data_IF_196574313549
#
_entry.id   IF_196574313549
#
_cell.length_a   1.000
_cell.length_b   1.000
_cell.length_c   1.000
_cell.angle_alpha   90.00
_cell.angle_beta   90.00
_cell.angle_gamma   90.00
#
_symmetry.space_group_name_H-M   'P 1'
#
loop_
_entity.id
_entity.type
_entity.pdbx_description
1 polymer ?
#
# COMPACT_ATOMS: atom_id res chain seq x y z
N UNK A 1 -22.39 -42.84 -71.11
CA UNK A 1 -21.35 -42.13 -70.35
C UNK A 1 -21.87 -40.93 -69.34
N UNK A 2 -21.97 -41.40 -68.03
CA UNK A 2 -22.53 -41.24 -66.84
C UNK A 2 -21.44 -40.02 -66.20
N UNK A 3 -21.61 -38.11 -66.19
CA UNK A 3 -20.68 -37.53 -65.55
C UNK A 3 -21.45 -37.46 -64.35
N UNK A 4 -20.75 -37.69 -62.78
CA UNK A 4 -21.09 -37.30 -61.64
C UNK A 4 -20.50 -36.32 -61.36
N UNK A 5 -21.17 -35.52 -60.96
CA UNK A 5 -20.90 -33.96 -59.96
C UNK A 5 -20.37 -33.97 -58.91
N UNK A 6 -19.41 -33.25 -58.65
CA UNK A 6 -18.77 -33.19 -57.32
C UNK A 6 -20.02 -32.70 -56.22
N UNK A 7 -20.19 -33.02 -54.98
CA UNK A 7 -20.93 -32.32 -53.53
C UNK A 7 -19.61 -31.42 -53.18
N UNK A 8 -19.39 -30.46 -53.05
CA UNK A 8 -19.11 -29.15 -52.47
C UNK A 8 -19.59 -29.46 -50.67
N UNK A 9 -18.86 -29.88 -49.54
CA UNK A 9 -19.46 -29.78 -48.75
C UNK A 9 -18.69 -28.37 -48.41
N UNK A 10 -19.66 -27.44 -47.63
CA UNK A 10 -19.58 -26.31 -46.83
C UNK A 10 -19.19 -26.63 -45.53
N UNK A 11 -18.37 -26.66 -45.08
CA UNK A 11 -17.57 -26.51 -43.73
C UNK A 11 -18.27 -25.39 -43.09
N UNK A 12 -19.10 -25.23 -42.03
CA UNK A 12 -19.76 -23.82 -41.17
C UNK A 12 -18.63 -23.99 -39.95
N UNK A 13 -17.47 -23.18 -40.17
CA UNK A 13 -16.37 -23.16 -39.29
C UNK A 13 -17.10 -21.73 -37.89
N UNK A 14 -18.13 -22.24 -37.07
CA UNK A 14 -18.75 -21.75 -36.46
C UNK A 14 -17.58 -21.08 -35.27
N UNK A 15 -17.09 -19.73 -35.40
CA UNK A 15 -15.99 -18.69 -34.57
C UNK A 15 -16.56 -18.73 -33.42
N UNK A 16 -16.73 -19.58 -32.09
CA UNK A 16 -16.81 -18.85 -30.80
C UNK A 16 -16.19 -17.68 -30.67
N UNK A 17 -17.04 -16.60 -30.59
CA UNK A 17 -16.72 -15.88 -29.66
C UNK A 17 -16.43 -16.06 -28.37
N UNK A 18 -15.39 -16.25 -27.76
CA UNK A 18 -15.78 -16.13 -25.98
C UNK A 18 -15.03 -14.71 -25.86
N UNK A 19 -16.43 -14.01 -25.37
CA UNK A 19 -16.35 -12.99 -24.86
C UNK A 19 -15.46 -12.81 -24.02
N UNK A 20 -14.61 -12.41 -23.25
CA UNK A 20 -14.00 -12.20 -22.40
C UNK A 20 -14.74 -11.29 -21.38
N UNK A 21 -15.66 -11.47 -20.73
CA UNK A 21 -16.03 -10.15 -19.71
C UNK A 21 -15.15 -9.93 -18.89
N UNK A 22 -14.29 -8.76 -18.84
CA UNK A 22 -13.15 -8.24 -18.53
C UNK A 22 -14.53 -7.65 -17.41
N UNK A 23 -14.53 -8.47 -16.38
CA UNK A 23 -15.14 -7.33 -15.17
C UNK A 23 -14.41 -6.38 -14.82
N UNK A 24 -14.81 -5.24 -15.41
CA UNK A 24 -14.11 -3.93 -14.87
C UNK A 24 -14.44 -3.73 -13.36
N UNK A 25 -13.17 -4.00 -12.47
CA UNK A 25 -13.14 -3.81 -11.47
C UNK A 25 -13.45 -2.42 -11.12
N UNK A 26 -14.26 -1.96 -10.56
CA UNK A 26 -14.51 -0.69 -10.31
C UNK A 26 -13.21 -0.25 -9.43
N UNK A 27 -12.26 0.66 -10.10
CA UNK A 27 -11.12 1.05 -9.36
C UNK A 27 -11.58 2.11 -8.14
N UNK A 28 -11.66 1.78 -7.11
CA UNK A 28 -12.25 2.68 -6.00
C UNK A 28 -11.05 2.84 -5.16
N UNK A 29 -10.66 4.08 -5.17
CA UNK A 29 -9.38 4.38 -4.41
C UNK A 29 -10.30 4.92 -2.63
N UNK A 30 -9.27 4.48 -1.97
CA UNK A 30 -9.48 4.44 -0.40
C UNK A 30 -8.19 5.29 -0.10
N UNK A 31 -8.13 6.75 -0.37
CA UNK A 31 -6.67 7.90 -0.65
C UNK A 31 -6.48 7.87 1.26
N UNK A 32 -7.76 8.48 2.15
CA UNK A 32 -7.44 8.38 3.13
C UNK A 32 -7.85 7.27 4.50
N UNK A 33 -7.85 7.31 6.13
CA UNK A 33 -7.60 6.42 6.88
C UNK A 33 -8.88 5.97 6.75
N UNK A 34 -9.83 6.89 7.05
CA UNK A 34 -11.55 6.22 6.64
C UNK A 34 -12.53 6.78 5.45
N UNK A 35 -11.05 6.63 4.16
CA UNK A 35 -11.88 6.51 2.91
C UNK A 35 -12.05 8.08 2.26
N UNK A 36 -12.60 8.75 2.73
CA UNK A 36 -12.74 10.58 2.91
C UNK A 36 -12.21 11.57 3.48
N UNK A 37 -11.86 12.65 3.74
CA UNK A 37 -11.83 13.97 4.64
C UNK A 37 -12.92 13.89 6.05
N UNK A 38 -14.14 13.29 5.35
CA UNK A 38 -15.27 13.32 6.41
C UNK A 38 -15.33 11.92 7.32
N UNK A 39 -14.43 11.10 7.10
CA UNK A 39 -14.15 9.99 7.84
C UNK A 39 -15.04 9.27 7.33
N UNK A 40 -16.39 9.03 6.82
CA UNK A 40 -17.66 8.58 6.45
C UNK A 40 -17.20 6.97 6.42
N UNK A 41 -16.06 6.23 6.73
CA UNK A 41 -14.94 4.77 6.28
C UNK A 41 -16.38 3.78 5.13
N UNK A 42 -17.28 4.59 4.55
CA UNK A 42 -17.97 3.93 3.16
C UNK A 42 -17.49 4.26 2.05
N UNK A 43 -17.77 2.96 1.23
CA UNK A 43 -17.53 3.06 -0.03
C UNK A 43 -18.65 2.23 -1.23
N UNK A 44 -18.94 3.28 -1.92
CA UNK A 44 -20.33 2.69 -2.77
C UNK A 44 -19.87 1.18 -3.34
N UNK A 45 -19.92 0.27 -2.88
CA UNK A 45 -19.43 -0.86 -3.51
C UNK A 45 -20.42 -2.41 -3.30
N UNK A 46 -20.46 -3.55 -4.05
CA UNK A 46 -21.89 -4.27 -4.03
C UNK A 46 -21.43 -5.49 -4.07
N UNK A 47 -19.80 -5.83 -4.33
CA UNK A 47 -19.46 -6.85 -5.18
C UNK A 47 -19.20 -7.59 -3.72
N UNK A 48 -19.00 -7.30 -2.61
CA UNK A 48 -18.71 -8.26 -1.39
C UNK A 48 -20.58 -7.83 -0.38
N UNK A 49 -21.52 -8.76 -0.41
CA UNK A 49 -22.88 -8.49 -0.17
C UNK A 49 -23.58 -9.93 0.53
N UNK A 50 -24.61 -9.83 1.09
CA UNK A 50 -25.29 -10.90 1.78
C UNK A 50 -25.24 -12.23 1.33
N UNK A 51 -25.19 -12.01 -0.01
CA UNK A 51 -25.32 -13.44 -1.23
C UNK A 51 -23.90 -13.81 -1.53
N UNK A 52 -22.94 -12.88 -1.62
CA UNK A 52 -21.17 -13.38 -1.85
C UNK A 52 -20.41 -13.24 -0.96
N UNK A 53 -21.17 -13.16 0.35
CA UNK A 53 -19.89 -12.87 1.58
C UNK A 53 -19.34 -14.39 1.93
N UNK A 54 -20.39 -15.35 1.58
CA UNK A 54 -19.51 -16.99 1.86
C UNK A 54 -18.81 -17.35 0.90
N UNK A 55 -18.99 -16.70 -0.32
CA UNK A 55 -17.68 -17.25 -1.37
C UNK A 55 -16.83 -16.14 -0.93
N UNK A 56 -16.44 -15.61 -0.09
CA UNK A 56 -14.85 -15.00 -0.06
C UNK A 56 -13.65 -16.43 0.38
N UNK A 57 -12.31 -15.97 -0.62
CA UNK A 57 -11.29 -16.32 -0.58
C UNK A 57 -10.42 -16.12 -0.48
N UNK A 58 -9.25 -16.15 0.15
CA UNK A 58 -7.62 -15.03 0.19
C UNK A 58 -7.19 -15.04 -0.97
N UNK A 59 -7.49 -14.27 -1.75
CA UNK A 59 -6.54 -13.79 -2.63
C UNK A 59 -5.18 -13.61 -2.78
N UNK A 60 -4.66 -13.01 -2.01
CA UNK A 60 -3.18 -13.47 -1.44
C UNK A 60 -2.88 -12.83 0.23
N UNK A 61 -1.83 -13.09 0.16
CA UNK A 61 -0.86 -12.68 1.50
C UNK A 61 0.39 -11.91 1.28
N UNK A 62 0.52 -10.81 1.82
CA UNK A 62 2.04 -10.72 1.53
C UNK A 62 2.85 -10.31 3.27
N UNK A 63 3.57 -11.01 3.02
CA UNK A 63 4.89 -10.90 4.51
C UNK A 63 5.54 -9.28 4.53
N UNK A 64 4.83 -9.01 5.84
CA UNK A 64 6.32 -7.74 6.18
C UNK A 64 7.76 -7.89 6.14
N UNK A 65 8.28 -6.99 5.91
CA UNK A 65 9.62 -6.88 5.08
C UNK A 65 10.36 -6.81 6.76
N UNK A 66 9.71 -6.62 7.83
CA UNK A 66 10.02 -6.46 9.48
C UNK A 66 10.22 -8.04 9.99
N UNK A 67 9.89 -9.23 9.32
CA UNK A 67 10.48 -10.24 9.17
C UNK A 67 11.56 -10.49 8.98
N UNK A 68 12.30 -10.07 8.05
CA UNK A 68 13.71 -10.22 7.86
C UNK A 68 14.73 -9.40 8.87
N UNK A 69 13.50 -7.95 9.05
CA UNK A 69 14.54 -7.30 10.17
C UNK A 69 15.15 -7.57 11.47
N UNK A 70 13.89 -7.87 11.87
CA UNK A 70 13.80 -8.87 13.02
C UNK A 70 14.66 -9.96 13.40
N UNK A 71 14.64 -11.05 11.77
CA UNK A 71 15.78 -12.06 12.17
C UNK A 71 16.94 -11.44 12.67
N UNK A 72 17.54 -10.41 11.81
CA UNK A 72 18.71 -9.90 12.08
C UNK A 72 19.35 -9.40 13.00
N UNK A 73 17.80 -8.18 13.91
CA UNK A 73 18.41 -7.77 15.42
C UNK A 73 16.86 -8.34 16.04
N UNK A 74 16.97 -9.12 16.97
CA UNK A 74 16.15 -9.83 17.54
C UNK A 74 15.12 -9.29 18.51
N UNK A 75 16.24 -8.65 18.58
CA UNK A 75 15.95 -7.38 20.17
C UNK A 75 14.76 -6.30 19.36
N UNK A 76 14.38 -5.66 18.43
CA UNK A 76 13.43 -4.96 17.90
C UNK A 76 12.44 -5.93 17.57
N UNK A 77 12.01 -6.30 18.93
CA UNK A 77 9.81 -7.05 18.45
C UNK A 77 9.03 -5.50 18.82
N UNK A 78 8.29 -5.68 17.37
CA UNK A 78 7.11 -4.72 16.96
C UNK A 78 6.25 -5.14 18.04
N UNK A 79 5.34 -4.25 19.07
CA UNK A 79 4.43 -4.11 19.75
C UNK A 79 3.45 -4.45 18.72
N UNK A 80 3.17 -4.34 17.36
CA UNK A 80 1.64 -5.34 17.46
C UNK A 80 1.74 -4.55 15.79
N UNK A 81 1.11 -5.27 14.32
CA UNK A 81 0.99 -4.69 13.07
C UNK A 81 -0.56 -3.93 13.41
N UNK A 82 -0.85 -2.40 13.27
CA UNK A 82 -1.62 -1.41 13.75
C UNK A 82 -1.84 -1.02 12.42
N UNK A 83 -1.11 -0.63 11.46
CA UNK A 83 -1.25 0.35 10.20
C UNK A 83 -2.96 0.03 9.45
N UNK A 84 -3.49 0.95 9.15
CA UNK A 84 -3.85 0.96 8.18
C UNK A 84 -3.58 1.63 6.97
N UNK A 85 -3.89 0.16 5.81
CA UNK A 85 -3.55 0.57 4.28
C UNK A 85 -4.48 2.16 4.10
N UNK A 86 -3.64 2.27 3.11
CA UNK A 86 -4.42 3.54 1.92
C UNK A 86 -4.50 3.02 0.64
N UNK A 87 -5.23 3.35 -0.43
CA UNK A 87 -5.52 2.61 -1.98
C UNK A 87 -5.78 3.84 -2.54
N UNK A 88 -4.75 3.61 -3.56
CA UNK A 88 -4.95 4.81 -5.04
C UNK A 88 -3.95 4.69 -5.67
N UNK A 89 -4.91 4.70 -7.17
CA UNK A 89 -4.21 4.05 -8.01
C UNK A 89 -3.92 2.85 -7.84
N UNK A 90 -4.76 1.81 -8.09
CA UNK A 90 -4.29 0.40 -7.43
C UNK A 90 -3.51 -0.68 -6.69
N UNK A 91 -2.73 1.14 -5.94
CA UNK A 91 -1.59 0.44 -5.30
C UNK A 91 -1.55 0.63 -3.51
N UNK A 92 -1.57 0.05 -2.71
CA UNK A 92 -1.73 -0.13 -1.42
C UNK A 92 -0.67 0.08 -0.60
N UNK A 93 -0.86 1.62 -0.07
CA UNK A 93 0.47 2.27 0.57
C UNK A 93 0.65 1.50 2.10
N UNK A 94 1.12 1.45 2.92
CA UNK A 94 0.84 0.87 4.58
C UNK A 94 2.78 1.40 5.32
N UNK A 95 2.56 1.25 6.41
CA UNK A 95 3.60 1.38 7.33
C UNK A 95 3.55 0.31 8.13
N UNK A 96 4.94 -0.08 8.06
CA UNK A 96 5.23 -1.41 8.84
C UNK A 96 5.58 -1.21 10.66
N UNK A 97 5.52 -1.97 11.07
CA UNK A 97 5.82 -1.50 12.48
C UNK A 97 7.30 -1.02 12.83
N UNK A 98 7.88 -1.35 11.99
CA UNK A 98 9.66 -1.25 12.63
C UNK A 98 10.13 0.18 12.20
N UNK A 99 8.47 1.10 11.10
CA UNK A 99 8.84 2.36 10.62
C UNK A 99 9.00 2.14 8.86
N UNK A 100 9.06 1.11 8.37
CA UNK A 100 9.28 0.91 6.83
C UNK A 100 7.70 1.69 5.89
N UNK A 101 7.74 2.53 5.25
CA UNK A 101 6.82 2.10 4.47
C UNK A 101 7.02 1.29 2.81
N UNK A 102 5.59 0.73 2.47
CA UNK A 102 5.76 -0.11 1.57
C UNK A 102 4.91 0.17 0.66
N UNK A 103 4.59 -0.28 -0.89
CA UNK A 103 3.64 0.14 -1.83
C UNK A 103 3.66 -2.14 -2.52
N UNK A 104 2.18 -2.14 -2.50
CA UNK A 104 2.29 -2.97 -2.64
C UNK A 104 0.65 -3.06 -4.15
N UNK A 105 1.37 -3.76 -4.91
CA UNK A 105 -0.15 -4.11 -5.91
C UNK A 105 -1.50 -4.84 -5.18
N UNK A 106 -2.38 -3.94 -5.63
CA UNK A 106 -3.48 -4.03 -4.96
C UNK A 106 -4.04 -5.72 -5.02
N UNK A 107 -3.96 -6.25 -6.48
CA UNK A 107 -4.86 -7.21 -6.83
C UNK A 107 -3.77 -8.12 -6.91
N UNK A 108 -2.47 -7.89 -7.23
CA UNK A 108 -1.64 -9.36 -6.89
C UNK A 108 -1.03 -9.53 -5.46
N UNK A 109 -0.70 -8.66 -4.90
CA UNK A 109 -0.05 -7.89 -3.44
C UNK A 109 1.24 -8.73 -4.20
N UNK A 110 2.03 -8.15 -4.73
CA UNK A 110 3.50 -7.84 -4.78
C UNK A 110 3.80 -7.05 -4.34
N UNK A 111 5.24 -6.67 -3.75
CA UNK A 111 5.56 -5.66 -3.15
C UNK A 111 6.56 -4.73 -4.35
N UNK A 112 5.85 -3.76 -4.72
CA UNK A 112 6.59 -2.84 -6.10
C UNK A 112 8.13 -2.08 -5.50
N UNK A 113 7.85 -1.57 -4.30
CA UNK A 113 8.59 -1.00 -3.66
C UNK A 113 8.87 -0.97 -2.18
N UNK A 114 10.05 -0.44 -1.26
CA UNK A 114 9.79 -0.58 0.49
C UNK A 114 10.91 0.81 0.64
N UNK A 115 10.57 1.59 1.91
CA UNK A 115 11.31 2.70 2.15
C UNK A 115 11.64 2.40 3.71
N UNK A 116 13.10 2.17 4.19
CA UNK A 116 13.55 2.26 5.40
C UNK A 116 13.53 3.36 5.77
N UNK A 117 12.98 4.05 6.50
CA UNK A 117 12.92 4.97 7.41
C UNK A 117 14.14 5.52 8.39
N UNK A 118 14.99 4.24 8.89
CA UNK A 118 15.53 4.02 9.54
C UNK A 118 15.25 4.16 11.52
N UNK A 119 14.08 4.37 11.56
CA UNK A 119 13.40 4.93 12.69
C UNK A 119 14.07 3.65 13.99
N UNK A 120 14.84 2.44 13.76
CA UNK A 120 15.24 1.60 14.40
C UNK A 120 16.57 1.89 15.33
N UNK A 121 17.17 2.37 14.29
CA UNK A 121 18.36 3.41 14.47
C UNK A 121 18.95 3.88 15.84
N UNK A 122 17.94 4.51 16.84
CA UNK A 122 17.55 5.40 17.96
C UNK A 122 16.97 4.17 19.10
N UNK A 123 17.39 2.83 18.76
CA UNK A 123 16.83 2.15 19.47
C UNK A 123 15.30 1.84 19.38
N UNK A 124 14.56 0.94 20.66
CA UNK A 124 13.33 0.54 20.75
C UNK A 124 12.23 2.14 20.97
N UNK A 125 11.88 2.76 20.63
CA UNK A 125 10.74 4.20 20.72
C UNK A 125 9.79 3.64 21.68
N UNK A 126 10.04 5.12 22.84
CA UNK A 126 9.61 4.84 24.18
C UNK A 126 7.62 4.66 24.03
N UNK A 127 7.01 4.48 25.18
CA UNK A 127 5.78 3.98 25.39
C UNK A 127 5.73 2.71 24.89
N UNK A 128 4.96 2.73 23.45
CA UNK A 128 4.06 1.88 22.70
C UNK A 128 5.35 0.81 22.12
N UNK A 129 6.35 1.16 22.06
CA UNK A 129 7.55 0.47 21.24
C UNK A 129 7.30 0.73 19.91
N UNK A 130 7.81 -0.27 19.17
CA UNK A 130 7.84 0.11 17.39
C UNK A 130 6.17 -0.60 17.11
N UNK A 131 5.36 0.99 16.50
CA UNK A 131 4.14 0.44 16.16
C UNK A 131 3.88 2.04 15.29
N UNK A 132 3.37 1.95 14.14
CA UNK A 132 2.79 3.09 13.54
C UNK A 132 1.27 2.26 12.78
N UNK A 133 0.81 3.82 12.82
CA UNK A 133 -0.46 3.24 12.28
C UNK A 133 -0.95 3.34 10.79
N UNK A 134 -0.27 3.88 10.04
CA UNK A 134 -0.29 4.20 8.72
C UNK A 134 0.15 5.49 8.08
N UNK A 135 0.14 5.97 6.98
CA UNK A 135 0.38 6.75 6.12
C UNK A 135 -0.39 7.59 5.28
N UNK A 136 -0.08 8.84 4.88
CA UNK A 136 -0.69 9.29 4.70
C UNK A 136 -0.70 10.05 3.08
N UNK A 137 -1.70 10.19 2.14
CA UNK A 137 -1.28 10.21 0.94
C UNK A 137 -1.59 11.62 0.41
N UNK A 138 -0.46 12.64 -0.36
CA UNK A 138 -0.94 14.01 -0.75
C UNK A 138 -0.49 14.07 -2.06
N UNK A 139 -1.82 14.80 -3.14
CA UNK A 139 -1.08 14.57 -4.29
C UNK A 139 -1.51 16.44 -4.56
N UNK A 140 -0.40 17.29 -5.90
CA UNK A 140 -0.88 18.23 -6.10
C UNK A 140 -0.57 18.07 -7.48
N UNK A 141 -1.24 18.48 -8.26
CA UNK A 141 -0.37 18.82 -9.77
C UNK A 141 -0.27 17.32 -10.04
N UNK A 142 1.25 16.96 -10.79
CA UNK A 142 1.70 15.50 -11.19
C UNK A 142 2.38 15.10 -9.94
N UNK A 143 2.49 15.58 -8.68
CA UNK A 143 2.97 15.17 -7.94
C UNK A 143 2.36 14.69 -6.85
N UNK A 144 2.79 13.20 -6.47
CA UNK A 144 2.24 11.82 -5.81
C UNK A 144 3.22 11.47 -4.63
N UNK A 145 2.56 12.02 -3.40
CA UNK A 145 3.74 11.73 -2.06
C UNK A 145 2.81 10.92 -0.91
N UNK A 146 3.37 10.36 -0.18
CA UNK A 146 3.53 9.30 0.50
C UNK A 146 3.93 9.86 1.57
N UNK A 147 3.24 10.26 2.70
CA UNK A 147 3.56 11.10 3.85
C UNK A 147 3.58 10.21 5.27
N UNK A 148 4.95 9.78 5.74
CA UNK A 148 4.38 9.32 7.21
C UNK A 148 5.88 10.02 8.58
N UNK A 149 5.01 10.38 9.40
CA UNK A 149 5.78 10.54 10.81
C UNK A 149 6.36 9.00 11.48
N UNK A 150 7.82 9.55 12.28
CA UNK A 150 7.93 8.20 12.34
C UNK A 150 8.22 8.99 14.38
N UNK A 151 8.79 7.86 14.55
CA UNK A 151 9.17 7.39 16.08
C UNK A 151 9.97 8.47 16.45
N UNK A 152 10.84 8.11 15.71
CA UNK A 152 12.42 9.49 15.63
C UNK A 152 12.09 10.50 15.44
N UNK A 153 11.11 11.09 15.51
CA UNK A 153 10.56 12.50 15.34
C UNK A 153 10.95 13.30 13.74
N UNK A 154 10.67 12.49 12.51
CA UNK A 154 11.29 13.10 11.35
C UNK A 154 9.66 13.09 10.42
N UNK A 155 9.00 14.19 9.39
CA UNK A 155 8.32 13.51 8.71
C UNK A 155 8.67 12.98 7.72
N UNK A 156 8.57 12.16 7.03
CA UNK A 156 9.05 11.68 5.78
C UNK A 156 8.28 12.01 4.76
N UNK A 157 8.96 12.37 3.65
CA UNK A 157 7.77 12.94 2.02
C UNK A 157 8.50 11.60 1.31
N UNK A 158 8.06 10.67 0.61
CA UNK A 158 8.34 9.51 -0.40
C UNK A 158 7.44 9.84 -1.51
N UNK A 159 8.59 10.26 -2.86
CA UNK A 159 7.57 9.79 -4.04
C UNK A 159 6.78 8.54 -4.05
N UNK A 160 5.35 8.75 -4.37
CA UNK A 160 4.26 7.52 -4.26
C UNK A 160 5.07 6.47 -5.58
N UNK A 161 4.95 6.93 -6.47
CA UNK A 161 5.44 5.79 -7.86
C UNK A 161 6.78 5.42 -7.70
N UNK A 162 7.91 5.37 -7.05
CA UNK A 162 9.40 5.31 -6.80
C UNK A 162 9.24 4.45 -5.26
N UNK A 163 8.95 5.17 -4.78
CA UNK A 163 9.28 4.81 -3.30
C UNK A 163 10.47 5.57 -2.58
N UNK A 164 11.28 6.79 -3.99
CA UNK A 164 12.30 7.30 -3.12
C UNK A 164 12.07 8.83 -2.58
N UNK A 165 12.82 9.04 -1.91
CA UNK A 165 12.48 10.40 -0.82
C UNK A 165 12.50 11.63 -2.38
N UNK A 166 11.55 12.50 -1.70
CA UNK A 166 10.94 13.77 -2.27
C UNK A 166 12.28 14.77 -1.69
N UNK A 167 12.89 14.94 -2.33
CA UNK A 167 14.04 15.64 -2.32
C UNK A 167 13.82 17.07 -2.83
N UNK A 168 12.26 17.55 -2.58
CA UNK A 168 12.16 19.05 -2.11
C UNK A 168 11.57 18.83 -1.16
N UNK A 169 11.06 18.36 -0.71
CA UNK A 169 10.87 17.89 0.52
C UNK A 169 11.82 18.24 2.11
N UNK A 170 11.71 18.86 2.54
CA UNK A 170 12.76 19.64 3.73
C UNK A 170 14.08 19.47 3.94
N UNK A 171 15.02 18.31 4.39
CA UNK A 171 15.88 17.92 4.02
C UNK A 171 16.14 16.74 3.55
N UNK A 172 16.11 16.78 2.06
CA UNK A 172 17.11 14.99 1.78
C UNK A 172 15.54 14.38 1.66
N UNK A 173 14.26 14.80 1.82
CA UNK A 173 13.25 14.49 1.55
C UNK A 173 12.16 14.10 3.55
N UNK A 174 12.78 14.75 4.08
CA UNK A 174 12.38 14.86 5.70
C UNK A 174 12.35 15.83 6.17
N UNK A 175 11.33 16.41 7.30
CA UNK A 175 11.46 17.87 7.96
C UNK A 175 11.93 17.00 9.64
N UNK A 176 12.36 17.51 9.96
CA UNK A 176 12.99 17.22 11.89
C UNK A 176 11.60 17.79 12.69
N UNK A 177 11.00 17.17 13.08
CA UNK A 177 10.16 17.65 14.06
C UNK A 177 10.38 18.22 15.32
N UNK A 178 11.54 17.95 15.68
CA UNK A 178 12.13 18.18 16.98
C UNK A 178 12.99 19.83 17.16
N UNK A 179 12.77 20.13 15.54
CA UNK A 179 13.44 22.28 15.68
C UNK A 179 11.85 22.59 16.14
N UNK A 180 12.62 23.79 16.69
CA UNK A 180 11.50 25.16 17.32
C UNK A 180 11.05 25.00 18.67
N UNK A 181 11.46 23.49 19.08
CA UNK A 181 10.45 23.20 20.60
C UNK A 181 11.27 23.71 21.38
N UNK A 182 11.99 24.37 21.42
CA UNK A 182 12.58 25.22 21.99
C UNK A 182 13.29 24.46 23.20
N UNK A 183 14.14 23.36 23.36
CA UNK A 183 14.46 21.93 23.99
C UNK A 183 15.08 21.19 23.14
N UNK A 184 16.36 20.48 23.88
CA UNK A 184 16.81 19.61 23.18
C UNK A 184 16.03 18.20 23.74
N UNK A 185 15.95 16.91 22.96
CA UNK A 185 15.00 16.07 22.07
C UNK A 185 15.87 14.83 22.56
N UNK A 186 15.77 14.19 23.35
CA UNK A 186 16.35 12.69 23.28
C UNK A 186 15.46 11.87 22.18
N UNK A 187 15.68 11.17 21.15
CA UNK A 187 15.25 10.74 19.90
C UNK A 187 14.76 9.65 20.96
N UNK A 188 15.18 8.83 21.21
CA UNK A 188 15.26 7.60 21.85
C UNK A 188 14.03 7.61 22.69
N UNK A 189 13.44 8.42 22.82
CA UNK A 189 12.70 8.96 24.52
C UNK A 189 11.30 9.72 23.45
N UNK A 190 11.67 10.07 22.56
CA UNK A 190 10.29 10.31 21.74
C UNK A 190 9.23 10.05 20.80
N UNK A 191 8.20 9.91 21.08
CA UNK A 191 7.64 8.98 20.24
C UNK A 191 6.26 10.09 19.12
N UNK A 192 6.09 10.02 18.49
CA UNK A 192 4.78 10.47 17.62
C UNK A 192 3.67 9.65 17.90
#
# INVERSE_FOLDING_TARGET
MTIKSPTVQFLSLTLAFISCLSSLAQDYDWPHYANDRGSSKYADLDQINKETVQDLQVAWMWKSIDNAQISVRPQFVPAGFKSTPIHKDGTLYISTSLGNIVAIDGMTGEQQWTFDTGTWEHGTPANMGFNHRGVSYWAQDEKQRILMATNNAYLWSIVAETGQPDMSFGNNGKVDLTLGLGREIDRSRYSI
#
